data_IF_373886134513
#
_entry.id   IF_373886134513
#
_cell.length_a   1.000
_cell.length_b   1.000
_cell.length_c   1.000
_cell.angle_alpha   90.00
_cell.angle_beta   90.00
_cell.angle_gamma   90.00
#
_symmetry.space_group_name_H-M   'P 1'
#
loop_
_entity.id
_entity.type
_entity.pdbx_description
1 polymer ?
#
# COMPACT_ATOMS: atom_id res chain seq x y z
N UNK A 1 -1.33 20.78 -15.95
CA UNK A 1 -0.36 19.54 -16.00
C UNK A 1 -0.78 18.35 -15.71
N UNK A 2 -0.74 17.91 -16.80
CA UNK A 2 -1.02 16.08 -17.42
C UNK A 2 -0.40 15.42 -16.74
N UNK A 3 -0.49 13.68 -16.58
CA UNK A 3 0.20 13.09 -16.94
C UNK A 3 1.79 12.84 -17.17
N UNK A 4 2.07 13.40 -18.38
CA UNK A 4 3.01 13.01 -18.91
C UNK A 4 4.59 14.27 -18.42
N UNK A 5 3.62 15.34 -18.47
CA UNK A 5 4.52 16.68 -17.77
C UNK A 5 4.77 16.64 -15.95
N UNK A 6 4.07 15.80 -15.25
CA UNK A 6 4.59 14.98 -13.99
C UNK A 6 5.70 13.83 -14.63
N UNK A 7 5.24 12.86 -15.22
CA UNK A 7 6.60 11.79 -15.31
C UNK A 7 7.78 12.57 -16.00
N UNK A 8 7.64 13.80 -16.61
CA UNK A 8 9.26 14.41 -16.80
C UNK A 8 9.59 15.01 -15.59
N UNK A 9 9.11 15.03 -14.77
CA UNK A 9 9.73 15.63 -13.50
C UNK A 9 10.20 14.62 -12.78
N UNK A 10 9.35 13.18 -12.65
CA UNK A 10 9.83 11.87 -12.05
C UNK A 10 11.43 11.76 -12.63
N UNK A 11 11.33 11.35 -14.12
CA UNK A 11 12.52 11.23 -14.67
C UNK A 11 13.64 12.02 -14.47
N UNK A 12 13.44 13.37 -14.11
CA UNK A 12 14.33 14.59 -13.43
C UNK A 12 14.96 14.31 -12.21
N UNK A 13 13.88 13.54 -11.85
CA UNK A 13 14.04 13.36 -10.02
C UNK A 13 13.43 14.31 -9.09
N UNK A 14 12.63 15.36 -10.09
CA UNK A 14 11.67 16.12 -8.59
C UNK A 14 10.72 15.47 -8.62
N UNK A 15 10.82 14.47 -7.42
CA UNK A 15 9.78 13.79 -6.67
C UNK A 15 8.81 14.45 -6.27
N UNK A 16 9.40 15.95 -5.53
CA UNK A 16 8.30 17.01 -4.52
C UNK A 16 7.37 17.81 -5.67
N UNK A 17 7.66 18.61 -6.52
CA UNK A 17 7.38 18.83 -7.87
C UNK A 17 6.18 17.94 -8.26
N UNK A 18 6.95 16.50 -8.39
CA UNK A 18 5.77 15.33 -9.21
C UNK A 18 4.34 15.18 -7.86
N UNK A 19 5.10 15.09 -6.86
CA UNK A 19 4.12 14.55 -5.49
C UNK A 19 2.93 15.69 -5.98
N UNK A 20 3.22 16.80 -5.98
CA UNK A 20 2.81 18.40 -5.66
C UNK A 20 1.14 18.61 -6.67
N UNK A 21 1.62 17.63 -8.67
CA UNK A 21 0.69 18.08 -9.40
C UNK A 21 -0.24 16.54 -9.32
N UNK A 22 0.70 15.29 -8.79
CA UNK A 22 -0.25 14.27 -8.75
C UNK A 22 -1.35 14.04 -7.90
N UNK A 23 -0.77 14.39 -6.77
CA UNK A 23 -2.37 15.01 -5.63
C UNK A 23 -2.93 16.10 -5.78
N UNK A 24 -2.79 16.99 -6.77
CA UNK A 24 -4.15 18.03 -7.59
C UNK A 24 -4.56 17.21 -8.62
N UNK A 25 -4.10 16.17 -9.34
CA UNK A 25 -4.97 15.38 -10.08
C UNK A 25 -5.59 14.27 -9.75
N UNK A 26 -5.34 13.68 -8.63
CA UNK A 26 -5.82 12.67 -8.30
C UNK A 26 -7.26 13.23 -7.40
N UNK A 27 -7.02 14.36 -7.43
CA UNK A 27 -8.43 15.32 -6.39
C UNK A 27 -9.10 15.67 -7.42
N UNK A 28 -8.91 15.91 -9.06
CA UNK A 28 -9.69 16.32 -10.09
C UNK A 28 -10.01 14.81 -10.79
N UNK A 29 -9.36 14.37 -10.57
CA UNK A 29 -9.33 12.52 -11.84
C UNK A 29 -8.97 11.51 -10.77
N UNK A 30 -9.88 10.88 -9.75
CA UNK A 30 -9.64 9.75 -8.89
C UNK A 30 -9.50 8.64 -9.35
N UNK A 31 -10.03 8.61 -10.96
CA UNK A 31 -9.80 7.87 -11.65
C UNK A 31 -8.38 7.38 -12.80
N UNK A 32 -7.86 8.15 -12.14
CA UNK A 32 -6.03 7.89 -12.74
C UNK A 32 -5.38 7.00 -12.07
N UNK A 33 -5.43 5.58 -12.74
CA UNK A 33 -4.79 4.87 -12.24
C UNK A 33 -3.63 5.05 -11.88
N UNK A 34 -2.68 5.58 -13.01
CA UNK A 34 -0.94 6.06 -13.15
C UNK A 34 -1.21 7.03 -12.09
N UNK A 35 -1.76 8.14 -11.59
CA UNK A 35 -1.59 8.85 -10.88
C UNK A 35 -1.63 8.15 -9.31
N UNK A 36 -1.98 7.47 -9.34
CA UNK A 36 -1.89 6.40 -7.57
C UNK A 36 -0.84 5.79 -7.45
N UNK A 37 -0.59 4.96 -9.02
CA UNK A 37 0.89 4.74 -8.78
C UNK A 37 2.24 5.47 -8.90
N UNK A 38 2.35 6.40 -9.17
CA UNK A 38 3.59 7.24 -9.01
C UNK A 38 3.61 7.64 -7.78
N UNK A 39 2.55 7.94 -7.02
CA UNK A 39 2.13 8.30 -5.68
C UNK A 39 2.76 7.68 -4.43
N UNK A 40 2.64 6.02 -4.84
CA UNK A 40 2.61 4.81 -4.37
C UNK A 40 4.45 4.95 -4.27
N UNK A 41 5.05 4.87 -5.37
CA UNK A 41 6.49 4.91 -5.57
C UNK A 41 7.35 5.83 -5.13
N UNK A 42 6.43 7.11 -5.03
CA UNK A 42 7.23 8.84 -4.06
C UNK A 42 7.19 7.74 -2.80
N UNK A 43 6.19 7.45 -2.38
CA UNK A 43 6.29 7.10 -0.93
C UNK A 43 6.98 6.14 -0.58
N UNK A 44 7.33 5.32 -1.48
CA UNK A 44 8.52 3.98 -0.83
C UNK A 44 9.67 5.08 -1.08
N UNK A 45 9.78 5.55 -2.06
CA UNK A 45 11.16 6.25 -2.45
C UNK A 45 11.57 7.13 -0.90
N UNK A 46 10.37 8.02 -1.11
CA UNK A 46 10.76 9.37 0.30
C UNK A 46 10.48 8.83 1.63
N UNK A 47 10.35 7.23 2.03
CA UNK A 47 9.95 6.75 3.14
C UNK A 47 8.93 6.54 4.22
N UNK A 48 7.63 7.58 3.18
CA UNK A 48 6.67 8.16 3.78
C UNK A 48 5.66 6.92 3.32
N UNK A 49 5.21 6.49 4.82
CA UNK A 49 4.18 5.02 4.48
C UNK A 49 3.08 5.45 4.61
N UNK A 50 2.95 7.12 4.63
CA UNK A 50 0.98 7.61 5.06
C UNK A 50 1.38 8.09 3.70
N UNK A 51 1.69 8.54 2.94
CA UNK A 51 1.84 8.78 1.04
C UNK A 51 1.38 7.17 0.61
N UNK A 52 1.85 6.18 0.64
CA UNK A 52 2.12 5.00 0.28
C UNK A 52 1.08 4.32 0.64
N UNK A 53 0.39 4.70 1.66
CA UNK A 53 -0.67 4.38 2.57
C UNK A 53 -1.90 4.68 1.75
N UNK A 54 -2.17 6.20 1.36
CA UNK A 54 -3.21 6.66 0.71
C UNK A 54 -3.21 6.26 -0.30
N UNK A 55 -2.52 6.32 -1.29
CA UNK A 55 -1.83 6.15 -2.91
C UNK A 55 -2.71 4.63 -2.98
N UNK A 56 -2.17 3.44 -2.17
CA UNK A 56 -2.83 2.15 -2.00
C UNK A 56 -3.98 2.41 -1.99
N UNK A 57 -4.73 3.03 -0.86
CA UNK A 57 -6.16 2.73 -0.76
C UNK A 57 -7.14 3.54 -2.25
N UNK A 58 -6.29 4.36 -2.46
CA UNK A 58 -6.75 5.00 -4.02
C UNK A 58 -6.86 4.12 -4.93
N UNK A 59 -5.48 2.94 -5.23
CA UNK A 59 -5.76 1.91 -6.55
C UNK A 59 -6.90 0.74 -5.79
N UNK A 60 -7.19 0.76 -4.37
CA UNK A 60 -7.44 -0.40 -3.96
C UNK A 60 -9.38 -0.23 -4.59
N UNK A 61 -9.71 0.92 -4.49
CA UNK A 61 -11.06 1.59 -5.24
C UNK A 61 -10.63 0.89 -6.58
N UNK A 62 -9.90 1.20 -7.46
CA UNK A 62 -9.58 0.81 -9.16
C UNK A 62 -9.70 -0.10 -9.18
N UNK A 63 -8.74 -1.44 -8.40
CA UNK A 63 -7.91 -2.23 -8.67
C UNK A 63 -8.66 -3.21 -7.25
N UNK A 64 -9.77 -3.63 -7.14
CA UNK A 64 -9.80 -4.17 -6.04
C UNK A 64 -9.41 -5.81 -6.13
N UNK A 65 -8.61 -6.55 -5.02
CA UNK A 65 -8.24 -7.46 -4.73
C UNK A 65 -6.86 -7.54 -5.34
N UNK A 66 -6.19 -6.60 -6.03
CA UNK A 66 -4.75 -6.50 -6.74
C UNK A 66 -4.05 -7.74 -5.59
N UNK A 67 -2.97 -7.99 -6.22
CA UNK A 67 -1.79 -8.57 -5.46
C UNK A 67 -0.86 -7.68 -5.00
N UNK A 68 -0.47 -6.73 -6.06
CA UNK A 68 0.24 -5.61 -5.55
C UNK A 68 -0.12 -4.68 -4.21
N UNK A 69 -1.87 -4.12 -4.48
CA UNK A 69 -2.11 -3.34 -3.43
C UNK A 69 -2.20 -4.20 -2.46
N UNK A 70 -2.81 -5.09 -2.30
CA UNK A 70 -2.87 -5.91 -0.83
C UNK A 70 -1.71 -5.91 0.00
N UNK A 71 -0.18 -6.61 -0.78
CA UNK A 71 0.95 -6.66 -0.10
C UNK A 71 1.31 -5.43 0.67
N UNK A 72 1.56 -4.30 -1.07
CA UNK A 72 2.02 -2.65 -0.51
C UNK A 72 0.79 -2.14 0.89
N UNK A 73 -0.50 -2.26 1.20
CA UNK A 73 -1.33 -1.71 2.15
C UNK A 73 -0.91 -3.20 3.36
N UNK A 74 -0.73 -4.10 3.72
CA UNK A 74 -0.05 -4.79 4.37
C UNK A 74 1.20 -3.80 4.86
N UNK A 75 1.87 -3.87 4.23
CA UNK A 75 3.20 -3.48 4.82
C UNK A 75 3.20 -1.97 4.96
N UNK A 76 2.63 -0.74 4.04
CA UNK A 76 2.30 0.31 5.14
C UNK A 76 1.83 0.14 6.22
N UNK A 77 0.37 -0.34 6.46
CA UNK A 77 -0.31 -1.04 8.06
C UNK A 77 0.98 -1.16 9.12
N UNK A 78 1.85 -2.02 8.63
CA UNK A 78 2.77 -2.69 9.66
C UNK A 78 3.38 -1.88 10.08
N UNK A 79 3.97 -1.32 9.02
CA UNK A 79 5.25 0.13 9.49
C UNK A 79 4.69 0.97 10.44
N UNK A 80 3.12 1.43 10.23
CA UNK A 80 2.44 2.58 11.09
C UNK A 80 1.68 1.86 12.41
N UNK A 81 2.30 0.61 12.37
CA UNK A 81 1.82 -0.29 13.49
C UNK A 81 0.00 -0.21 13.53
N UNK A 82 -0.57 0.03 12.53
CA UNK A 82 -1.88 -0.39 12.50
C UNK A 82 -2.50 -1.64 11.88
N UNK A 83 -2.13 -2.25 13.17
CA UNK A 83 -2.43 -3.69 13.18
C UNK A 83 -3.97 -4.26 12.83
N UNK A 84 -4.69 -3.73 13.45
CA UNK A 84 -5.93 -4.02 13.04
C UNK A 84 -6.62 -3.88 11.38
N UNK A 85 -5.97 -2.64 11.24
CA UNK A 85 -6.07 -2.91 9.67
C UNK A 85 -5.52 -3.46 8.93
N UNK A 86 -4.29 -4.06 8.99
CA UNK A 86 -3.44 -5.44 8.54
C UNK A 86 -4.14 -6.34 8.75
N UNK A 87 -4.94 -6.82 9.66
CA UNK A 87 -5.94 -7.91 9.59
C UNK A 87 -6.71 -7.73 8.91
N UNK A 88 -7.69 -6.25 8.80
CA UNK A 88 -8.52 -6.84 7.73
C UNK A 88 -8.40 -6.85 6.58
N UNK A 89 -6.90 -6.36 6.54
CA UNK A 89 -6.62 -6.28 4.44
C UNK A 89 -6.72 -7.52 4.61
N UNK A 90 -5.85 -8.28 5.20
CA UNK A 90 -5.50 -10.00 5.06
C UNK A 90 -6.79 -10.64 4.99
N UNK A 91 -7.97 -10.84 6.06
CA UNK A 91 -8.98 -11.28 5.87
C UNK A 91 -9.57 -10.69 4.16
N UNK A 92 -9.58 -9.69 3.91
CA UNK A 92 -10.13 -9.07 2.75
C UNK A 92 -9.97 -9.69 1.78
N UNK A 93 -8.39 -10.13 1.39
CA UNK A 93 -7.57 -10.90 0.52
C UNK A 93 -7.91 -12.09 0.36
N UNK A 94 -7.72 -12.93 1.49
CA UNK A 94 -7.86 -14.13 1.39
C UNK A 94 -9.10 -14.61 1.01
N UNK A 95 -10.27 -14.66 1.24
CA UNK A 95 -11.61 -14.70 1.02
C UNK A 95 -11.52 -14.77 -1.00
N UNK A 96 -10.60 -13.69 -1.30
CA UNK A 96 -11.12 -13.68 -2.79
C UNK A 96 -9.40 -14.41 -3.76
N UNK A 97 -9.02 -14.65 -2.72
CA UNK A 97 -7.49 -15.26 -3.46
C UNK A 97 -7.71 -16.65 -4.09
N UNK A 98 -6.97 -17.23 -4.77
CA UNK A 98 -6.89 -17.96 -5.91
C UNK A 98 -5.72 -19.02 -5.79
N UNK A 99 -6.25 -20.36 -4.74
CA UNK A 99 -5.12 -20.64 -4.21
C UNK A 99 -4.42 -21.57 -5.69
N UNK A 100 -3.11 -21.88 -5.78
CA UNK A 100 -2.20 -22.17 -6.78
C UNK A 100 -2.00 -21.20 -8.18
N UNK A 101 -2.53 -20.39 -7.80
CA UNK A 101 -2.11 -18.93 -8.88
C UNK A 101 -0.62 -18.47 -8.20
N UNK A 102 0.48 -18.32 -8.41
CA UNK A 102 1.90 -18.17 -7.54
C UNK A 102 1.78 -16.57 -7.08
N UNK A 103 1.08 -15.05 -7.84
CA UNK A 103 1.34 -14.35 -7.18
C UNK A 103 0.17 -14.49 -5.88
N UNK A 104 -1.05 -14.82 -5.87
CA UNK A 104 -1.62 -14.85 -4.79
C UNK A 104 -1.12 -15.42 -3.76
N UNK A 105 -0.51 -16.93 -3.95
CA UNK A 105 0.03 -17.70 -3.19
C UNK A 105 1.60 -17.06 -2.26
N UNK A 106 2.12 -16.27 -3.20
CA UNK A 106 3.09 -15.43 -2.48
C UNK A 106 2.50 -14.27 -1.53
N UNK A 107 1.52 -13.69 -1.92
CA UNK A 107 0.74 -12.21 -0.87
C UNK A 107 0.18 -13.58 0.09
N UNK A 108 -0.60 -14.41 0.55
CA UNK A 108 -0.94 -15.52 1.20
C UNK A 108 0.79 -16.06 2.52
N UNK A 109 1.41 -16.09 1.59
CA UNK A 109 2.25 -16.20 2.73
C UNK A 109 2.91 -15.57 3.09
N UNK A 110 3.00 -14.53 2.90
CA UNK A 110 3.21 -12.69 3.55
C UNK A 110 2.44 -12.40 4.35
N UNK A 111 1.16 -12.54 4.27
CA UNK A 111 -0.04 -12.07 5.00
C UNK A 111 -0.23 -13.10 6.42
N UNK A 112 0.54 -14.42 5.86
CA UNK A 112 0.86 -15.24 7.01
C UNK A 112 1.90 -14.88 8.19
N UNK A 113 2.68 -14.22 7.53
CA UNK A 113 3.87 -13.72 8.34
C UNK A 113 4.48 -12.75 8.93
N UNK A 114 3.30 -11.37 8.31
CA UNK A 114 2.22 -10.41 8.86
C UNK A 114 1.84 -10.87 10.23
N UNK A 115 0.49 -11.46 10.02
CA UNK A 115 -0.33 -11.75 10.95
C UNK A 115 0.57 -12.66 12.54
N UNK A 116 1.49 -13.60 12.13
CA UNK A 116 2.27 -13.75 13.09
C UNK A 116 3.35 -13.27 13.85
N UNK A 117 3.89 -11.90 13.20
CA UNK A 117 4.56 -10.88 14.04
C UNK A 117 3.65 -10.19 14.61
N UNK A 118 2.40 -10.31 14.52
CA UNK A 118 1.64 -9.28 15.28
C UNK A 118 1.31 -9.59 16.32
N UNK A 119 0.93 -11.32 16.09
CA UNK A 119 0.41 -12.22 17.78
C UNK A 119 1.71 -12.24 18.25
N UNK A 120 2.96 -12.04 18.11
CA UNK A 120 3.92 -12.38 18.50
C UNK A 120 4.29 -10.80 19.48
N UNK A 121 3.97 -9.98 18.69
CA UNK A 121 4.01 -8.53 19.31
C UNK A 121 3.31 -7.99 20.76
N UNK A 122 2.00 -8.89 20.37
CA UNK A 122 0.49 -8.48 21.08
C UNK A 122 1.25 -9.30 22.41
N UNK A 123 1.50 -10.53 21.92
CA UNK A 123 1.80 -11.76 23.34
C UNK A 123 3.06 -11.17 24.02
N UNK A 124 3.92 -10.37 23.69
CA UNK A 124 5.25 -9.61 24.08
C UNK A 124 4.46 -8.71 24.95
N UNK A 125 3.95 -7.96 24.66
CA UNK A 125 3.40 -6.62 25.15
C UNK A 125 2.18 -7.18 25.88
N UNK A 126 1.87 -8.09 26.35
CA UNK A 126 0.80 -8.64 27.27
C UNK A 126 1.70 -9.10 28.48
N UNK A 127 3.02 -9.46 28.34
CA UNK A 127 4.04 -10.14 29.72
C UNK A 127 4.50 -9.33 30.40
N UNK A 128 4.50 -8.10 29.79
CA UNK A 128 5.34 -6.74 30.41
C UNK A 128 4.62 -6.34 31.39
N UNK A 129 2.91 -6.53 31.97
CA UNK A 129 2.03 -5.86 32.15
C UNK A 129 1.51 -7.22 33.31
N UNK A 130 2.52 -7.94 34.17
CA UNK A 130 1.65 -8.75 35.01
C UNK A 130 3.52 -8.79 35.92
#
# INVERSE_FOLDING_TARGET
MDINEITKMLEAGDDNGARYHLLNLVKRDPACDAAWLFLVGIGFRSDDAELSLRALRGLEKLRPHDVLVASGLVDCLLRLERYEEVKEVIHAFSKVARPGMPAHDTVLEEHRKALQFINDRLEAAGDEDE
#
